data_IF_726891815030
#
_entry.id   IF_726891815030
#
_cell.length_a   1.000
_cell.length_b   1.000
_cell.length_c   1.000
_cell.angle_alpha   90.00
_cell.angle_beta   90.00
_cell.angle_gamma   90.00
#
_symmetry.space_group_name_H-M   'P 1'
#
loop_
_entity.id
_entity.type
_entity.pdbx_description
1 polymer ?
#
# COMPACT_ATOMS: atom_id res chain seq x y z
N UNK A 1 -10.58 4.85 19.56
CA UNK A 1 -9.37 5.46 19.30
C UNK A 1 -8.53 4.43 18.35
N UNK A 2 -8.37 4.80 16.50
CA UNK A 2 -8.13 4.23 15.73
C UNK A 2 -6.72 4.21 15.38
N UNK A 3 -6.07 3.16 16.34
CA UNK A 3 -3.93 3.63 16.68
C UNK A 3 -3.56 2.82 15.47
N UNK A 4 -4.24 1.58 14.93
CA UNK A 4 -3.77 0.43 13.91
C UNK A 4 -3.39 1.87 12.70
N UNK A 5 -4.82 2.15 12.26
CA UNK A 5 -4.93 3.19 10.96
C UNK A 5 -3.94 4.29 11.23
N UNK A 6 -3.34 4.85 12.46
CA UNK A 6 -2.86 6.36 13.06
C UNK A 6 -1.35 5.62 12.24
N UNK A 7 -0.90 4.14 12.94
CA UNK A 7 -0.03 4.05 12.83
C UNK A 7 0.68 3.68 11.33
N UNK A 8 -0.86 3.30 10.45
CA UNK A 8 -0.42 3.11 9.20
C UNK A 8 0.01 4.83 8.23
N UNK A 9 -1.20 5.37 8.88
CA UNK A 9 -0.73 6.41 7.88
C UNK A 9 0.15 7.37 8.37
N UNK A 10 1.11 6.98 9.42
CA UNK A 10 2.26 7.78 10.20
C UNK A 10 3.20 6.84 9.39
N UNK A 11 3.21 6.16 9.46
CA UNK A 11 4.42 4.81 8.45
C UNK A 11 4.48 5.19 7.17
N UNK A 12 2.87 5.17 6.43
CA UNK A 12 3.25 5.09 4.66
C UNK A 12 3.29 6.98 4.17
N UNK A 13 2.96 7.81 5.42
CA UNK A 13 2.62 9.17 4.70
C UNK A 13 2.13 9.35 3.39
N UNK A 14 0.83 9.18 3.20
CA UNK A 14 0.14 8.90 2.13
C UNK A 14 -0.19 10.40 1.45
N UNK A 15 0.75 10.63 0.16
CA UNK A 15 0.26 11.90 -0.52
C UNK A 15 -1.61 11.74 -0.81
N UNK A 16 -2.17 10.84 -0.68
CA UNK A 16 -3.61 10.78 -1.46
C UNK A 16 -4.09 9.65 -0.64
N UNK A 17 -5.34 9.92 -0.12
CA UNK A 17 -6.39 8.86 0.54
C UNK A 17 -7.83 9.02 -0.44
N UNK A 18 -7.99 7.85 -1.11
CA UNK A 18 -9.30 7.44 -1.70
C UNK A 18 -9.82 6.75 -0.38
N UNK A 19 -11.20 7.29 -0.07
CA UNK A 19 -11.94 7.25 1.00
C UNK A 19 -13.38 6.91 1.06
N UNK A 20 -13.48 5.44 0.74
CA UNK A 20 -15.04 5.11 0.39
C UNK A 20 -16.26 5.66 1.83
N UNK A 21 -17.30 5.89 1.32
CA UNK A 21 -18.16 6.38 1.94
C UNK A 21 -19.46 5.67 2.62
N UNK A 22 -20.02 5.55 3.12
CA UNK A 22 -19.89 6.16 4.80
C UNK A 22 -18.47 5.56 5.81
N UNK A 23 -18.20 6.84 6.40
CA UNK A 23 -17.21 6.07 7.56
C UNK A 23 -17.81 6.97 8.74
N UNK A 24 -17.05 6.27 10.19
CA UNK A 24 -17.59 6.44 11.42
C UNK A 24 -16.81 8.08 11.56
N UNK A 25 -17.68 8.51 12.43
CA UNK A 25 -16.74 10.42 13.02
C UNK A 25 -15.41 9.95 13.49
N UNK A 26 -15.55 8.98 13.96
CA UNK A 26 -13.79 8.61 14.72
C UNK A 26 -12.62 8.48 13.66
N UNK A 27 -13.55 8.12 12.59
CA UNK A 27 -12.36 7.97 11.39
C UNK A 27 -12.42 9.54 11.02
N UNK A 28 -13.31 9.82 10.35
CA UNK A 28 -13.59 11.59 9.96
C UNK A 28 -12.22 12.17 10.69
N UNK A 29 -12.55 12.44 12.14
CA UNK A 29 -11.75 13.20 12.85
C UNK A 29 -10.14 12.75 12.68
N UNK A 30 -9.97 11.74 12.43
CA UNK A 30 -8.45 10.96 12.26
C UNK A 30 -7.72 11.54 11.01
N UNK A 31 -8.58 11.64 9.81
CA UNK A 31 -8.34 11.74 8.55
C UNK A 31 -8.15 13.77 8.47
N UNK A 32 -8.95 14.11 9.15
CA UNK A 32 -8.94 15.37 8.86
C UNK A 32 -7.94 15.66 9.64
N UNK A 33 -7.44 15.27 10.75
CA UNK A 33 -6.26 15.88 11.42
C UNK A 33 -4.86 15.02 10.64
N UNK A 34 -5.04 14.64 9.70
CA UNK A 34 -3.93 14.22 8.92
C UNK A 34 -3.65 15.18 7.39
N UNK A 35 -5.18 15.03 6.98
CA UNK A 35 -5.49 15.41 5.91
C UNK A 35 -6.27 16.59 5.55
N UNK A 36 -6.31 18.03 6.86
CA UNK A 36 -6.99 18.74 6.89
C UNK A 36 -6.40 19.86 6.15
N UNK A 37 -7.34 21.32 6.48
CA UNK A 37 -6.74 22.37 5.04
C UNK A 37 -5.65 22.75 4.83
N UNK A 38 -4.76 22.73 6.15
CA UNK A 38 -3.05 22.92 5.96
C UNK A 38 -2.25 21.94 5.29
N UNK A 39 -2.84 20.53 5.32
CA UNK A 39 -2.26 19.71 4.82
C UNK A 39 -2.27 19.85 3.40
N UNK A 40 -0.87 19.62 2.54
CA UNK A 40 -0.87 19.13 0.94
C UNK A 40 -1.29 17.64 0.44
N UNK A 41 -2.36 16.88 1.80
CA UNK A 41 -2.35 15.79 0.97
C UNK A 41 -4.36 15.48 0.38
N UNK A 42 -3.96 15.45 -0.66
CA UNK A 42 -5.42 15.19 -1.53
C UNK A 42 -6.57 13.82 -0.96
N UNK A 43 -7.35 14.65 -0.84
CA UNK A 43 -8.67 13.61 -0.53
C UNK A 43 -9.84 13.38 -1.14
N UNK A 44 -10.22 12.21 -1.89
CA UNK A 44 -10.80 11.73 -2.83
C UNK A 44 -11.79 11.04 -2.33
N UNK A 45 -13.45 11.71 -1.80
CA UNK A 45 -14.41 10.76 -1.59
C UNK A 45 -15.42 10.29 -2.42
N UNK A 46 -15.48 8.58 -2.22
CA UNK A 46 -15.93 7.79 -3.51
C UNK A 46 -16.77 7.34 -2.55
N UNK A 47 -18.17 6.99 -3.28
CA UNK A 47 -19.30 6.06 -2.66
C UNK A 47 -19.39 4.58 -3.30
N UNK A 48 -19.35 4.18 -2.11
CA UNK A 48 -19.14 2.12 -2.00
C UNK A 48 -20.19 1.86 -2.51
N UNK A 49 -21.17 2.55 -3.21
CA UNK A 49 -22.84 1.83 -3.77
C UNK A 49 -22.59 0.49 -4.60
N UNK A 50 -21.45 0.85 -5.50
CA UNK A 50 -21.30 0.19 -6.38
C UNK A 50 -20.44 -1.42 -6.52
N UNK A 51 -20.25 -1.49 -5.02
CA UNK A 51 -18.97 -2.10 -4.76
C UNK A 51 -19.76 -2.89 -3.18
N UNK A 52 -20.81 -3.14 -3.17
CA UNK A 52 -21.67 -4.23 -2.34
C UNK A 52 -22.18 -5.22 -3.30
N UNK A 53 -22.61 -6.43 -2.77
CA UNK A 53 -22.86 -7.30 -3.50
C UNK A 53 -22.05 -8.19 -4.14
N UNK A 54 -20.57 -7.76 -4.30
CA UNK A 54 -19.60 -8.86 -5.54
C UNK A 54 -19.10 -8.00 -6.35
N UNK A 55 -19.55 -6.11 -6.18
CA UNK A 55 -18.89 -5.72 -7.88
C UNK A 55 -18.04 -5.35 -7.23
N UNK A 56 -17.03 -5.38 -6.70
CA UNK A 56 -15.96 -4.88 -6.20
C UNK A 56 -14.73 -5.92 -6.70
N UNK A 57 -15.46 -7.05 -5.89
CA UNK A 57 -14.40 -8.66 -6.76
C UNK A 57 -14.99 -8.18 -8.61
N UNK A 58 -16.12 -8.77 -9.01
CA UNK A 58 -15.97 -8.31 -10.47
C UNK A 58 -15.55 -7.35 -11.07
N UNK A 59 -14.77 -5.72 -10.37
CA UNK A 59 -14.21 -5.12 -10.89
C UNK A 59 -12.68 -5.19 -11.37
N UNK A 60 -12.24 -6.09 -10.24
CA UNK A 60 -10.95 -6.44 -9.84
C UNK A 60 -10.53 -7.83 -11.25
N UNK A 61 -11.77 -8.94 -11.37
CA UNK A 61 -10.92 -9.83 -11.92
C UNK A 61 -11.52 -9.29 -13.12
N UNK A 62 -12.12 -8.52 -13.71
CA UNK A 62 -12.30 -7.88 -14.89
C UNK A 62 -11.05 -7.45 -15.52
N UNK A 63 -10.21 -6.63 -14.41
CA UNK A 63 -8.67 -6.06 -14.93
C UNK A 63 -8.07 -6.90 -15.35
N UNK A 64 -8.41 -8.40 -14.57
CA UNK A 64 -7.31 -9.74 -14.80
C UNK A 64 -7.26 -9.80 -15.98
N UNK A 65 -8.38 -10.28 -16.43
CA UNK A 65 -9.02 -11.22 -17.89
C UNK A 65 -8.77 -9.75 -18.60
N UNK A 66 -8.86 -8.65 -18.74
CA UNK A 66 -8.89 -7.92 -19.79
C UNK A 66 -6.98 -7.48 -20.38
N UNK A 67 -6.01 -7.89 -19.44
CA UNK A 67 -4.38 -7.77 -19.40
C UNK A 67 -4.04 -9.11 -20.37
N UNK A 68 -5.00 -10.03 -20.24
CA UNK A 68 -4.45 -10.98 -21.10
C UNK A 68 -4.69 -10.77 -22.54
N UNK A 69 -5.84 -10.28 -23.04
CA UNK A 69 -6.33 -9.88 -24.65
C UNK A 69 -5.44 -8.71 -24.46
N UNK A 70 -4.70 -7.80 -24.19
CA UNK A 70 -3.87 -6.86 -24.23
C UNK A 70 -2.21 -7.01 -24.45
N UNK A 71 -2.09 -8.23 -23.90
CA UNK A 71 -0.39 -8.82 -24.36
C UNK A 71 -0.41 -9.78 -25.29
N UNK A 72 -1.50 -9.86 -25.44
CA UNK A 72 -1.53 -10.84 -27.16
C UNK A 72 -1.00 -10.41 -28.07
N UNK A 73 -1.18 -9.01 -28.03
CA UNK A 73 -0.95 -7.99 -29.50
C UNK A 73 0.80 -7.83 -28.94
N UNK A 74 1.41 -7.82 -27.83
CA UNK A 74 2.70 -7.33 -28.18
C UNK A 74 3.65 -8.43 -27.86
N UNK A 75 3.39 -9.76 -27.68
CA UNK A 75 4.45 -10.53 -28.08
C UNK A 75 4.49 -11.75 -29.21
N UNK A 76 5.74 -11.73 -29.73
CA UNK A 76 5.68 -13.06 -31.30
C UNK A 76 6.06 -14.25 -30.58
N UNK A 77 6.40 -14.32 -29.27
CA UNK A 77 6.88 -15.62 -29.01
C UNK A 77 5.41 -16.18 -27.66
N UNK A 78 4.79 -16.72 -28.50
CA UNK A 78 3.28 -16.95 -27.74
C UNK A 78 3.13 -18.07 -26.69
N UNK A 79 3.73 -19.22 -26.74
CA UNK A 79 3.04 -20.19 -26.18
C UNK A 79 3.95 -20.47 -24.52
N UNK A 80 5.41 -19.89 -24.43
CA UNK A 80 5.88 -20.18 -22.96
C UNK A 80 5.70 -19.12 -22.56
N UNK A 81 5.25 -17.77 -22.37
CA UNK A 81 5.17 -16.66 -22.24
C UNK A 81 3.60 -16.42 -21.34
N UNK A 82 2.20 -17.50 -22.52
CA UNK A 82 1.02 -17.30 -22.12
C UNK A 82 0.71 -18.04 -21.08
N UNK A 83 1.31 -18.88 -20.67
CA UNK A 83 1.43 -20.53 -20.02
C UNK A 83 1.87 -19.61 -18.42
N UNK A 84 3.06 -18.97 -18.71
CA UNK A 84 3.68 -18.68 -17.44
C UNK A 84 2.61 -17.42 -16.60
N UNK A 85 2.29 -16.58 -17.59
CA UNK A 85 1.03 -15.50 -17.15
C UNK A 85 -0.54 -15.60 -17.16
N UNK A 86 -1.00 -17.08 -17.30
CA UNK A 86 -1.85 -17.19 -16.91
C UNK A 86 -1.92 -18.11 -15.32
N UNK A 87 -1.22 -18.73 -15.21
CA UNK A 87 -0.37 -19.38 -13.94
C UNK A 87 -0.37 -18.48 -12.87
N UNK A 88 0.23 -17.33 -13.34
CA UNK A 88 0.60 -15.98 -12.60
C UNK A 88 -0.52 -14.91 -12.25
N UNK A 89 -1.59 -15.06 -13.31
CA UNK A 89 -2.75 -14.97 -13.63
C UNK A 89 -3.96 -15.29 -12.17
N UNK A 90 -4.02 -16.77 -12.22
CA UNK A 90 -4.30 -17.25 -11.68
C UNK A 90 -4.45 -17.61 -9.97
N UNK A 91 -2.74 -17.31 -9.88
CA UNK A 91 -2.42 -17.30 -8.13
C UNK A 91 -2.91 -16.07 -7.98
N UNK A 92 -2.72 -14.71 -8.32
CA UNK A 92 -2.87 -13.43 -8.59
C UNK A 92 -4.44 -13.30 -7.82
N UNK A 93 -5.46 -14.29 -8.76
CA UNK A 93 -6.84 -14.14 -8.47
C UNK A 93 -7.05 -14.80 -6.81
N UNK A 94 -6.30 -16.10 -6.77
CA UNK A 94 -6.81 -17.05 -5.28
C UNK A 94 -6.38 -16.08 -4.40
N UNK A 95 -5.25 -15.55 -4.78
CA UNK A 95 -4.50 -14.45 -3.57
C UNK A 95 -5.89 -12.87 -3.15
N UNK A 96 -6.20 -12.53 -4.61
CA UNK A 96 -7.21 -11.85 -4.25
C UNK A 96 -8.86 -12.32 -3.03
N UNK A 97 -9.45 -13.90 -4.05
CA UNK A 97 -10.15 -14.17 -3.57
C UNK A 97 -9.88 -14.81 -2.00
N UNK A 98 -8.62 -14.73 -1.45
CA UNK A 98 -8.39 -14.68 0.36
C UNK A 98 -8.35 -13.69 1.02
N UNK A 99 -8.79 -12.93 -0.05
CA UNK A 99 -8.66 -11.32 0.66
C UNK A 99 -9.94 -10.98 1.85
N UNK A 100 -9.76 -10.21 2.98
CA UNK A 100 -11.02 -9.62 3.32
C UNK A 100 -12.08 -9.03 2.91
N UNK A 101 -13.31 -8.97 3.00
CA UNK A 101 -14.01 -8.49 2.05
C UNK A 101 -13.74 -6.73 1.79
N UNK A 102 -13.46 -6.13 3.12
CA UNK A 102 -13.44 -4.22 3.14
C UNK A 102 -12.08 -4.29 2.54
N UNK A 103 -10.62 -5.05 2.29
CA UNK A 103 -9.61 -5.32 1.27
C UNK A 103 -10.03 -5.18 -0.23
N UNK A 104 -10.91 -6.26 -0.59
CA UNK A 104 -11.19 -6.19 -1.94
C UNK A 104 -11.52 -4.81 -2.35
N UNK A 105 -12.85 -4.37 -1.51
CA UNK A 105 -13.78 -3.16 -1.66
C UNK A 105 -12.56 -2.00 -1.69
N UNK A 106 -11.82 -1.81 -0.90
CA UNK A 106 -10.59 -1.22 -1.60
C UNK A 106 -9.86 -1.35 -2.34
N UNK A 107 -9.81 -2.24 -3.17
CA UNK A 107 -8.76 -2.92 -4.13
C UNK A 107 -9.82 -2.15 -5.48
N UNK A 108 -11.24 -2.33 -5.53
CA UNK A 108 -11.95 -2.08 -6.29
C UNK A 108 -11.87 -0.65 -6.77
N UNK A 109 -11.54 0.01 -5.54
CA UNK A 109 -11.24 1.54 -5.73
C UNK A 109 -10.18 1.85 -5.96
N UNK A 110 -9.08 1.37 -5.89
CA UNK A 110 -8.17 1.32 -6.44
C UNK A 110 -7.85 1.62 -7.63
N UNK A 111 -8.53 0.29 -8.46
CA UNK A 111 -8.78 -0.14 -9.97
C UNK A 111 -9.13 0.79 -10.50
N UNK A 112 -10.79 1.24 -10.08
CA UNK A 112 -11.36 2.07 -10.84
C UNK A 112 -10.76 3.56 -10.80
N UNK A 113 -9.78 3.81 -9.66
CA UNK A 113 -9.09 5.38 -9.70
C UNK A 113 -8.01 5.09 -10.60
N UNK A 114 -6.80 3.99 -10.61
CA UNK A 114 -5.99 4.25 -11.65
C UNK A 114 -6.67 4.04 -13.18
N UNK A 115 -7.53 3.19 -13.43
CA UNK A 115 -8.23 3.07 -14.50
C UNK A 115 -8.45 4.93 -15.14
N UNK A 116 -8.72 5.68 -14.85
CA UNK A 116 -9.28 7.34 -15.08
C UNK A 116 -7.79 7.84 -15.43
N UNK A 117 -6.38 7.36 -14.98
CA UNK A 117 -5.17 7.73 -15.67
C UNK A 117 -4.48 6.49 -16.69
N UNK A 118 -5.15 5.51 -16.78
CA UNK A 118 -4.21 4.25 -17.70
C UNK A 118 -3.13 3.46 -16.74
N UNK A 119 -3.08 3.97 -15.66
CA UNK A 119 -2.28 3.31 -14.53
C UNK A 119 -2.54 2.07 -14.18
N UNK A 120 -4.02 1.22 -13.74
CA UNK A 120 -4.63 -0.12 -13.79
C UNK A 120 -3.18 -1.37 -13.54
N UNK A 121 -2.39 -0.99 -14.52
CA UNK A 121 -1.52 -2.45 -15.05
C UNK A 121 -0.42 -2.81 -14.04
N UNK A 122 -0.17 -1.11 -13.10
CA UNK A 122 0.86 -1.64 -12.11
C UNK A 122 -0.08 -2.89 -10.95
N UNK A 123 -1.17 -3.10 -10.45
CA UNK A 123 -2.17 -3.94 -9.94
C UNK A 123 -1.52 -5.34 -10.22
N UNK A 124 -1.14 -5.71 -11.81
CA UNK A 124 -1.46 -6.98 -12.03
C UNK A 124 0.19 -7.26 -11.82
N UNK A 125 1.22 -6.77 -11.36
CA UNK A 125 2.54 -7.14 -11.69
C UNK A 125 2.72 -8.25 -10.93
N UNK A 126 3.25 -9.37 -10.77
CA UNK A 126 3.50 -10.32 -9.55
C UNK A 126 3.51 -10.18 -8.12
N UNK A 127 4.63 -9.09 -8.41
CA UNK A 127 4.73 -8.88 -6.63
C UNK A 127 3.92 -7.64 -6.00
N UNK A 128 2.40 -7.37 -6.32
CA UNK A 128 1.82 -6.24 -6.52
C UNK A 128 0.91 -5.95 -5.18
N UNK A 129 1.48 -7.15 -4.62
CA UNK A 129 0.35 -7.36 -2.90
C UNK A 129 1.23 -7.63 -1.95
N UNK A 130 1.23 -7.03 -0.49
CA UNK A 130 2.22 -7.27 0.58
C UNK A 130 1.31 -6.91 1.32
N UNK A 131 1.03 -8.00 2.81
CA UNK A 131 0.12 -7.59 3.81
C UNK A 131 1.29 -6.44 4.31
N UNK A 132 0.26 -5.85 5.14
CA UNK A 132 1.02 -4.45 5.43
C UNK A 132 1.64 -4.74 7.19
N UNK A 133 1.20 -5.80 7.70
CA UNK A 133 1.63 -5.89 8.84
C UNK A 133 1.88 -7.69 8.37
N UNK A 134 3.33 -8.06 9.27
CA UNK A 134 3.73 -9.67 9.13
C UNK A 134 4.47 -9.67 10.61
N UNK A 135 3.98 -11.20 11.07
CA UNK A 135 4.70 -11.53 12.02
C UNK A 135 6.45 -11.62 12.12
N UNK A 136 7.10 -11.55 11.08
CA UNK A 136 8.44 -11.46 10.96
C UNK A 136 8.92 -9.87 10.88
N UNK A 137 8.03 -8.70 11.07
CA UNK A 137 8.32 -7.67 11.77
C UNK A 137 7.98 -6.86 12.85
N UNK A 138 8.75 -6.11 13.62
CA UNK A 138 8.08 -5.45 14.81
C UNK A 138 7.52 -4.10 14.06
N UNK A 139 6.13 -4.58 14.87
CA UNK A 139 4.98 -3.31 15.01
C UNK A 139 5.46 -2.17 15.79
N UNK A 140 5.58 -0.99 14.70
CA UNK A 140 5.68 0.28 15.96
C UNK A 140 4.52 0.83 15.80
N UNK A 141 3.70 1.52 16.87
CA UNK A 141 2.76 2.63 16.92
C UNK A 141 3.05 3.67 16.39
N UNK A 142 1.71 4.48 16.35
CA UNK A 142 1.78 5.96 16.17
C UNK A 142 2.88 6.55 16.94
N UNK A 143 2.17 6.13 18.14
CA UNK A 143 3.35 6.99 19.45
C UNK A 143 4.90 6.54 19.46
N UNK A 144 5.22 5.37 19.18
CA UNK A 144 6.38 5.01 19.03
C UNK A 144 6.78 5.34 17.62
N UNK A 145 6.71 5.85 16.90
CA UNK A 145 7.64 6.36 15.58
C UNK A 145 7.63 8.09 15.75
N UNK A 146 6.60 8.37 16.98
CA UNK A 146 6.74 9.91 16.96
C UNK A 146 7.59 10.20 18.06
N UNK A 147 7.29 9.71 18.90
CA UNK A 147 8.23 9.66 20.59
C UNK A 147 9.73 9.32 20.28
N UNK A 148 9.96 8.35 19.40
CA UNK A 148 10.98 7.86 19.07
C UNK A 148 12.11 8.69 17.68
N UNK A 149 11.13 9.74 17.34
CA UNK A 149 11.60 10.24 16.30
C UNK A 149 12.11 9.60 14.87
N UNK A 150 11.45 8.71 14.48
CA UNK A 150 11.75 7.32 13.80
C UNK A 150 12.02 8.13 12.41
N UNK A 151 11.19 8.53 12.11
CA UNK A 151 11.48 9.62 10.61
C UNK A 151 11.50 10.48 10.63
N UNK A 152 10.43 11.73 11.46
CA UNK A 152 10.71 13.27 11.73
C UNK A 152 11.05 13.22 13.00
N UNK A 153 11.34 14.78 13.29
CA UNK A 153 11.76 15.24 14.46
C UNK A 153 10.33 16.04 15.23
N UNK A 154 9.66 15.75 16.23
CA UNK A 154 9.07 16.78 16.95
C UNK A 154 9.24 18.44 16.65
N UNK A 155 10.25 18.73 16.88
CA UNK A 155 10.37 20.57 16.76
C UNK A 155 9.65 20.68 15.28
N UNK A 156 9.95 20.54 14.04
CA UNK A 156 9.72 21.29 13.13
C UNK A 156 9.08 20.45 12.33
N UNK A 157 8.87 18.69 12.39
CA UNK A 157 8.06 18.27 11.85
C UNK A 157 9.07 17.40 10.26
N UNK A 158 10.19 18.15 10.47
CA UNK A 158 11.06 17.64 9.13
C UNK A 158 12.17 16.65 9.39
N UNK A 159 13.04 15.67 8.44
CA UNK A 159 13.39 14.30 8.69
C UNK A 159 14.82 14.52 9.35
N UNK A 160 15.09 15.87 9.24
CA UNK A 160 16.32 16.77 10.43
C UNK A 160 16.65 15.93 11.49
N UNK A 161 17.71 15.56 12.25
CA UNK A 161 17.96 14.89 13.70
C UNK A 161 16.50 13.81 13.96
N UNK A 162 16.23 13.24 12.75
CA UNK A 162 15.76 11.89 13.14
C UNK A 162 16.29 10.78 12.64
N UNK A 163 16.44 9.78 13.45
CA UNK A 163 16.73 8.24 13.17
C UNK A 163 17.22 7.71 11.51
N UNK A 164 16.32 7.88 11.15
CA UNK A 164 16.40 8.07 9.38
C UNK A 164 17.36 8.46 9.07
N UNK A 165 17.35 10.26 9.21
CA UNK A 165 18.11 11.09 8.76
C UNK A 165 19.80 10.58 9.47
N UNK A 166 19.55 10.22 10.49
CA UNK A 166 20.84 9.96 10.83
C UNK A 166 21.34 8.80 10.24
N UNK A 167 20.86 7.91 10.20
CA UNK A 167 21.10 6.45 9.38
C UNK A 167 21.16 6.63 7.65
N UNK A 168 20.55 7.58 7.24
CA UNK A 168 20.25 7.31 5.82
C UNK A 168 22.26 7.75 5.29
N UNK A 169 22.87 7.06 4.75
CA UNK A 169 23.65 7.37 4.14
C UNK A 169 23.81 6.41 2.46
N UNK A 170 22.24 6.13 2.21
CA UNK A 170 22.28 5.66 1.39
C UNK A 170 22.39 6.58 -0.26
N UNK A 171 23.59 6.19 -1.50
CA UNK A 171 24.00 6.69 -2.51
C UNK A 171 22.24 6.49 -3.57
N UNK A 172 21.25 6.48 -3.50
CA UNK A 172 19.95 6.05 -4.47
C UNK A 172 19.05 6.12 -4.02
N UNK A 173 18.10 6.84 -4.40
CA UNK A 173 16.49 7.10 -3.87
C UNK A 173 15.76 5.83 -3.42
N UNK A 174 16.18 4.72 -4.35
CA UNK A 174 15.43 3.40 -4.07
C UNK A 174 15.92 3.05 -2.89
N UNK A 175 17.00 2.82 -3.20
CA UNK A 175 18.18 2.46 -1.48
C UNK A 175 17.21 3.33 -0.37
N UNK A 176 17.41 4.94 -0.02
CA UNK A 176 17.05 5.29 0.61
C UNK A 176 15.81 5.14 1.16
N UNK A 177 14.39 4.71 0.08
CA UNK A 177 13.45 4.18 0.28
C UNK A 177 13.56 2.69 0.79
N UNK A 178 14.21 1.97 0.87
CA UNK A 178 14.45 0.90 1.27
C UNK A 178 14.65 0.91 2.49
N UNK A 179 15.45 1.48 3.20
CA UNK A 179 16.60 2.02 4.68
C UNK A 179 14.63 2.69 5.18
N UNK A 180 14.33 3.41 4.57
CA UNK A 180 12.84 3.50 5.30
C UNK A 180 11.91 3.00 5.90
N UNK A 181 11.57 1.37 5.00
CA UNK A 181 11.35 0.80 5.50
C UNK A 181 11.54 -0.03 6.36
N UNK A 182 12.87 -0.46 6.34
CA UNK A 182 13.54 -1.51 7.32
C UNK A 182 13.54 -0.51 8.44
N UNK A 183 13.61 0.65 8.70
CA UNK A 183 13.63 1.42 9.88
C UNK A 183 12.48 1.36 10.49
N UNK A 184 11.12 1.43 9.64
CA UNK A 184 9.94 1.38 10.42
C UNK A 184 9.41 -0.05 10.41
N UNK A 185 10.01 -1.26 10.26
CA UNK A 185 9.52 -2.31 10.09
C UNK A 185 10.77 -2.97 10.88
N UNK A 186 11.49 -3.11 12.02
CA UNK A 186 12.67 -3.63 12.37
C UNK A 186 12.15 -5.15 12.24
N UNK A 187 13.24 -6.38 11.74
CA UNK A 187 13.01 -7.73 11.88
C UNK A 187 12.88 -8.43 13.31
N UNK A 188 12.26 -9.46 13.39
CA UNK A 188 12.10 -9.79 14.63
C UNK A 188 12.88 -11.11 14.83
N UNK A 189 12.99 -11.72 13.96
CA UNK A 189 13.97 -13.16 13.59
C UNK A 189 15.30 -13.51 13.80
N UNK A 190 16.02 -13.67 14.19
CA UNK A 190 17.35 -13.61 14.59
C UNK A 190 18.24 -14.30 13.34
N UNK A 191 17.80 -14.94 12.95
CA UNK A 191 18.46 -15.46 11.60
C UNK A 191 18.61 -14.68 10.37
N UNK A 192 17.55 -13.70 10.55
CA UNK A 192 17.19 -12.59 9.81
C UNK A 192 18.43 -11.28 10.04
N UNK A 193 18.19 -11.27 11.46
CA UNK A 193 18.83 -10.01 12.12
C UNK A 193 20.45 -10.25 11.40
N UNK A 194 20.59 -11.57 12.29
CA UNK A 194 22.27 -11.73 11.76
C UNK A 194 22.75 -12.14 10.45
N UNK A 195 22.23 -12.51 9.35
CA UNK A 195 22.34 -12.20 8.38
C UNK A 195 22.48 -10.71 7.85
N UNK A 196 22.34 -9.87 8.18
CA UNK A 196 22.47 -7.98 8.65
C UNK A 196 23.74 -8.35 8.88
N UNK A 197 24.52 -8.84 10.07
CA UNK A 197 25.25 -8.14 10.76
C UNK A 197 26.59 -8.71 10.50
#
# INVERSE_FOLDING_TARGET
MRAGLEAMILNLLPAELLVGRPISKQTEKLLLAYAGPASNVRVEDVSTDRFSDGGALAEVISLYEGMQETYLLDVQEKEEAEMKMHECNQIAIQGIMAMPHLAIQALGLIVRHLKQFGLERVLCLGASFRPFSSNMEMTLSANALQQLEVLMNNFDGSESGSLLHCMNQTLTLFGSRLLRHWVTHPLRDRNMIGARL
#
